data_IF_207848945128
#
_entry.id   IF_207848945128
#
_cell.length_a   1.000
_cell.length_b   1.000
_cell.length_c   1.000
_cell.angle_alpha   90.00
_cell.angle_beta   90.00
_cell.angle_gamma   90.00
#
_symmetry.space_group_name_H-M   'P 1'
#
loop_
_entity.id
_entity.type
_entity.pdbx_description
1 polymer ?
#
# COMPACT_ATOMS: atom_id res chain seq x y z
N UNK A 1 36.90 -9.33 -8.27
CA UNK A 1 35.57 -9.56 -8.95
C UNK A 1 34.49 -8.38 -8.48
N UNK A 2 34.15 -7.48 -9.59
CA UNK A 2 33.33 -6.21 -9.91
C UNK A 2 32.03 -6.66 -10.14
N UNK A 3 31.38 -6.19 -9.34
CA UNK A 3 29.34 -6.27 -9.75
C UNK A 3 28.99 -5.10 -10.01
N UNK A 4 28.40 -4.94 -11.04
CA UNK A 4 27.89 -3.90 -11.68
C UNK A 4 26.11 -4.06 -10.99
N UNK A 5 25.62 -3.05 -10.25
CA UNK A 5 24.24 -2.93 -9.96
C UNK A 5 23.65 -2.44 -10.79
N UNK A 6 22.73 -2.75 -11.89
CA UNK A 6 21.82 -1.85 -12.39
C UNK A 6 20.60 -1.36 -11.67
N UNK A 7 19.82 -2.23 -10.78
CA UNK A 7 18.52 -2.36 -10.40
C UNK A 7 18.20 -2.50 -8.59
N UNK A 8 17.63 -2.00 -8.33
CA UNK A 8 17.83 -2.88 -6.41
C UNK A 8 16.18 -2.27 -5.95
N UNK A 9 15.61 -3.73 -6.12
CA UNK A 9 14.52 -3.57 -5.63
C UNK A 9 14.02 -4.28 -4.63
N UNK A 10 13.12 -3.73 -3.55
CA UNK A 10 12.92 -4.12 -2.49
C UNK A 10 11.30 -4.54 -1.56
N UNK A 11 11.19 -5.32 -1.71
CA UNK A 11 9.69 -5.90 -0.97
C UNK A 11 9.58 -5.94 0.39
N UNK A 12 8.52 -5.33 1.03
CA UNK A 12 8.06 -4.45 2.11
C UNK A 12 6.87 -5.06 2.62
N UNK A 13 6.39 -5.99 3.60
CA UNK A 13 5.16 -6.25 4.26
C UNK A 13 4.81 -5.26 5.59
N UNK A 14 3.74 -5.17 5.86
CA UNK A 14 3.85 -3.86 6.28
C UNK A 14 2.32 -4.22 7.02
N UNK A 15 2.07 -3.70 8.25
CA UNK A 15 0.57 -3.43 9.21
C UNK A 15 0.58 -2.41 9.21
N UNK A 16 -0.84 -1.38 9.35
CA UNK A 16 -1.32 -0.27 8.82
C UNK A 16 -2.59 -0.12 9.98
N UNK A 17 -3.05 0.96 10.86
CA UNK A 17 -4.61 0.85 11.42
C UNK A 17 -4.75 2.25 10.69
N UNK A 18 -6.02 2.41 10.73
CA UNK A 18 -6.58 4.07 9.99
C UNK A 18 -8.04 4.01 10.33
N UNK A 19 -8.65 5.27 10.88
CA UNK A 19 -9.89 5.46 11.27
C UNK A 19 -10.76 4.00 11.08
N UNK A 20 -9.61 2.64 11.97
CA UNK A 20 -11.06 1.84 12.38
C UNK A 20 -10.67 0.70 11.45
N UNK A 21 -9.75 0.62 9.95
CA UNK A 21 -9.18 -0.47 9.26
C UNK A 21 -8.04 -0.58 9.18
N UNK A 22 -7.80 -1.81 9.55
CA UNK A 22 -6.76 -2.53 9.55
C UNK A 22 -6.05 -2.94 8.28
N UNK A 23 -5.26 -2.25 7.87
CA UNK A 23 -4.48 -2.41 6.38
C UNK A 23 -2.93 -3.83 6.56
N UNK A 24 -2.71 -4.75 5.71
CA UNK A 24 -2.11 -5.85 5.67
C UNK A 24 -1.34 -5.16 4.17
N UNK A 25 -0.39 -4.67 4.14
CA UNK A 25 0.25 -4.12 2.62
C UNK A 25 1.59 -5.05 2.82
N UNK A 26 1.81 -5.11 1.43
CA UNK A 26 2.73 -5.43 0.77
C UNK A 26 3.22 -4.49 -0.32
N UNK A 27 4.86 -4.38 -0.69
CA UNK A 27 4.69 -3.28 -1.79
C UNK A 27 6.38 -4.04 -1.94
N UNK A 28 7.00 -3.62 -3.37
CA UNK A 28 7.51 -3.38 -3.85
C UNK A 28 8.03 -2.17 -4.73
N UNK A 29 9.56 -1.33 -3.92
CA UNK A 29 9.66 -0.31 -4.27
C UNK A 29 10.97 -0.66 -5.10
N UNK A 30 11.22 0.57 -6.29
CA UNK A 30 12.73 0.07 -6.78
C UNK A 30 13.56 1.54 -5.58
N UNK A 31 14.54 1.37 -5.45
CA UNK A 31 15.71 2.36 -4.47
C UNK A 31 16.87 2.08 -5.13
N UNK A 32 17.55 2.53 -6.20
CA UNK A 32 18.44 2.39 -6.76
C UNK A 32 19.06 3.88 -7.07
N UNK A 33 19.86 3.70 -6.51
CA UNK A 33 20.90 5.14 -6.27
C UNK A 33 21.04 5.28 -7.31
N UNK A 34 21.05 6.80 -7.94
CA UNK A 34 20.65 7.94 -6.86
C UNK A 34 19.16 8.40 -6.63
N UNK A 35 18.51 7.68 -7.22
CA UNK A 35 16.94 7.75 -7.14
C UNK A 35 16.29 8.04 -5.96
N UNK A 36 14.97 8.54 -5.44
CA UNK A 36 14.55 8.09 -3.96
C UNK A 36 13.46 7.26 -4.27
N UNK A 37 13.28 6.55 -3.51
CA UNK A 37 12.64 4.76 -3.17
C UNK A 37 10.53 5.42 -4.20
N UNK A 38 10.77 4.79 -5.18
CA UNK A 38 9.67 4.62 -6.46
C UNK A 38 8.90 3.56 -5.99
N UNK A 39 7.49 3.45 -5.52
CA UNK A 39 6.75 2.53 -5.18
C UNK A 39 6.42 1.74 -7.05
N UNK A 40 6.58 0.34 -7.01
CA UNK A 40 6.03 -0.49 -8.62
C UNK A 40 4.78 -0.82 -8.51
N UNK A 41 4.55 -1.62 -7.13
CA UNK A 41 3.65 -2.15 -6.76
C UNK A 41 3.14 -1.70 -5.41
N UNK A 42 1.79 -1.85 -5.22
CA UNK A 42 1.66 -2.40 -3.83
C UNK A 42 -0.43 -2.88 -3.55
N UNK A 43 -0.34 -3.88 -2.88
CA UNK A 43 -1.29 -4.64 -2.36
C UNK A 43 -1.45 -3.88 -1.06
N UNK A 44 -2.70 -3.57 -1.00
CA UNK A 44 -2.99 -3.84 0.28
C UNK A 44 -4.32 -4.78 1.04
N UNK A 45 -4.95 -5.74 1.64
CA UNK A 45 -5.42 -6.02 2.43
C UNK A 45 -6.41 -5.43 3.23
N UNK A 46 -7.61 -4.89 3.48
CA UNK A 46 -8.22 -4.31 4.16
C UNK A 46 -9.36 -4.70 5.32
N UNK A 47 -9.49 -5.09 6.09
CA UNK A 47 -10.56 -5.22 7.06
C UNK A 47 -10.63 -4.21 8.20
N UNK A 48 -12.52 -3.86 8.34
CA UNK A 48 -12.68 -3.11 9.36
C UNK A 48 -12.43 -3.82 10.48
N UNK A 49 -12.61 -2.97 11.56
CA UNK A 49 -12.31 -3.13 12.86
C UNK A 49 -13.92 -3.54 13.53
N UNK A 50 -14.36 -4.27 14.35
CA UNK A 50 -15.95 -4.25 15.12
C UNK A 50 -15.25 -3.45 16.79
N UNK A 51 -16.31 -2.98 16.98
CA UNK A 51 -16.43 -2.34 18.56
C UNK A 51 -15.59 -2.90 19.33
N UNK A 52 -15.75 -4.72 19.33
CA UNK A 52 -15.48 -5.35 20.15
C UNK A 52 -13.43 -5.36 20.14
N UNK A 53 -12.95 -4.83 18.91
CA UNK A 53 -12.06 -5.22 18.44
C UNK A 53 -11.14 -6.24 17.48
N UNK A 54 -12.43 -7.02 17.19
CA UNK A 54 -12.39 -8.43 16.73
C UNK A 54 -12.40 -7.71 14.93
N UNK A 55 -12.29 -8.06 13.63
CA UNK A 55 -12.43 -8.04 12.53
C UNK A 55 -13.39 -8.42 11.93
N UNK A 56 -13.70 -7.53 11.02
CA UNK A 56 -15.11 -7.67 9.87
C UNK A 56 -14.76 -8.72 8.92
N UNK A 57 -14.71 -10.09 8.56
CA UNK A 57 -14.66 -10.56 7.33
C UNK A 57 -14.77 -10.02 5.77
N UNK A 58 -16.62 -9.40 6.59
CA UNK A 58 -17.64 -9.27 5.23
C UNK A 58 -16.84 -7.85 5.01
N UNK A 59 -15.70 -6.81 5.06
CA UNK A 59 -15.25 -5.41 4.59
C UNK A 59 -14.32 -5.92 4.12
N UNK A 60 -13.12 -7.06 3.96
CA UNK A 60 -12.23 -7.09 3.77
C UNK A 60 -12.44 -6.65 2.09
N UNK A 61 -10.99 -6.13 2.04
CA UNK A 61 -10.55 -6.11 0.34
C UNK A 61 -9.47 -6.07 0.30
N UNK A 62 -8.88 -5.68 -1.06
CA UNK A 62 -7.44 -5.61 -1.83
C UNK A 62 -7.19 -4.31 -2.67
N UNK A 63 -6.65 -3.48 -2.02
CA UNK A 63 -6.44 -2.07 -3.16
C UNK A 63 -5.23 -2.37 -3.58
N UNK A 64 -4.92 -2.75 -5.19
CA UNK A 64 -3.31 -2.73 -5.85
C UNK A 64 -3.34 -1.16 -6.19
N UNK A 65 -1.93 -0.49 -6.57
CA UNK A 65 -1.24 0.55 -7.19
C UNK A 65 -0.26 -0.42 -8.07
N UNK A 66 0.24 0.29 -9.29
CA UNK A 66 1.10 -0.12 -9.85
C UNK A 66 1.64 0.68 -11.19
N UNK A 67 2.65 1.10 -11.49
CA UNK A 67 3.67 1.71 -12.39
C UNK A 67 4.08 1.25 -13.20
N UNK A 68 3.09 1.72 -14.36
CA UNK A 68 3.41 1.05 -15.96
C UNK A 68 3.62 2.04 -16.71
N UNK A 69 5.01 2.48 -17.60
CA UNK A 69 5.57 3.29 -18.57
C UNK A 69 5.07 5.11 -18.01
N UNK A 70 6.04 4.85 -16.61
CA UNK A 70 5.91 6.26 -15.84
C UNK A 70 4.03 6.73 -15.48
N UNK A 71 3.09 5.90 -15.89
CA UNK A 71 2.04 5.84 -15.47
C UNK A 71 1.62 5.11 -14.15
N UNK A 72 0.83 5.91 -13.50
CA UNK A 72 0.70 5.22 -12.37
C UNK A 72 -1.00 4.35 -12.38
N UNK A 73 -1.40 3.24 -12.24
CA UNK A 73 -2.45 2.75 -12.30
C UNK A 73 -2.81 1.82 -10.99
N UNK A 74 -4.39 1.83 -10.59
CA UNK A 74 -5.27 0.88 -9.63
C UNK A 74 -6.19 0.55 -10.06
N UNK A 75 -6.14 -0.66 -9.02
CA UNK A 75 -7.63 -1.52 -8.94
C UNK A 75 -7.67 -2.00 -8.44
N UNK A 76 -9.07 -1.90 -7.68
CA UNK A 76 -9.51 -2.69 -6.22
C UNK A 76 -10.77 -4.12 -6.26
N UNK A 77 -10.52 -4.77 -5.38
CA UNK A 77 -11.14 -6.09 -4.99
C UNK A 77 -11.77 -5.96 -3.71
N UNK A 78 -12.84 -6.47 -4.09
CA UNK A 78 -13.89 -6.37 -2.24
C UNK A 78 -14.77 -7.59 -2.21
N UNK A 79 -14.38 -8.01 -1.13
CA UNK A 79 -15.15 -9.09 -0.62
C UNK A 79 -16.72 -8.71 -0.46
N UNK A 80 -16.94 -7.44 0.24
CA UNK A 80 -18.27 -7.12 0.39
C UNK A 80 -17.65 -5.86 -0.17
N UNK A 81 -18.46 -4.78 -0.76
CA UNK A 81 -18.20 -3.67 -1.50
C UNK A 81 -18.19 -2.20 -0.02
N UNK A 82 -17.52 -1.79 -0.12
CA UNK A 82 -17.93 -0.71 1.58
C UNK A 82 -18.24 0.34 0.25
N UNK A 83 -19.36 1.36 1.13
CA UNK A 83 -19.64 2.65 0.87
C UNK A 83 -18.98 3.59 -0.14
N UNK A 84 -19.07 4.49 -0.57
CA UNK A 84 -18.25 5.37 -1.78
C UNK A 84 -17.86 6.02 -0.54
N UNK A 85 -18.10 6.36 0.73
CA UNK A 85 -17.30 7.24 1.66
C UNK A 85 -15.83 6.55 1.82
N UNK A 86 -16.14 5.41 2.01
CA UNK A 86 -15.75 4.45 3.01
C UNK A 86 -14.57 4.35 2.03
N UNK A 87 -14.81 3.70 0.56
CA UNK A 87 -13.68 4.17 -0.32
C UNK A 87 -13.10 5.00 -0.85
N UNK A 88 -13.54 5.98 -0.52
CA UNK A 88 -12.80 7.17 -1.00
C UNK A 88 -11.76 7.46 0.36
N UNK A 89 -12.05 6.89 1.60
CA UNK A 89 -11.24 7.35 2.83
C UNK A 89 -10.11 6.38 2.55
N UNK A 90 -10.37 4.74 2.49
CA UNK A 90 -8.93 4.20 2.34
C UNK A 90 -8.61 4.49 0.75
N UNK A 91 -8.44 4.77 -0.43
CA UNK A 91 -8.21 5.17 -1.25
C UNK A 91 -7.21 6.79 -1.23
N UNK A 92 -7.72 7.46 -0.22
CA UNK A 92 -7.07 8.65 0.05
C UNK A 92 -5.84 8.83 1.03
N UNK A 93 -6.03 7.29 2.03
CA UNK A 93 -4.97 7.10 2.67
C UNK A 93 -3.97 6.41 1.82
N UNK A 94 -4.24 5.52 0.90
CA UNK A 94 -3.42 4.24 0.15
C UNK A 94 -2.46 5.24 -0.28
N UNK A 95 -3.29 6.28 -1.10
CA UNK A 95 -2.22 7.53 -1.74
C UNK A 95 -1.37 8.19 -0.85
N UNK A 96 -2.15 8.42 0.49
CA UNK A 96 -0.96 9.50 1.30
C UNK A 96 0.71 8.78 1.45
N UNK A 97 0.09 7.06 1.54
CA UNK A 97 1.26 6.15 2.31
C UNK A 97 2.27 6.18 1.29
N UNK A 98 1.59 6.08 -0.06
CA UNK A 98 2.79 5.67 -1.06
C UNK A 98 3.41 7.30 -1.18
N UNK A 99 2.71 8.07 -1.09
CA UNK A 99 3.92 9.06 -0.93
C UNK A 99 4.53 9.67 0.09
N UNK A 100 4.06 9.27 1.20
CA UNK A 100 4.99 9.02 2.33
C UNK A 100 6.71 8.08 2.41
N UNK A 101 5.49 7.21 1.84
CA UNK A 101 7.18 5.91 1.52
C UNK A 101 7.90 6.57 0.35
N UNK A 102 7.81 7.16 -0.22
CA UNK A 102 8.38 8.03 -1.82
C UNK A 102 9.40 9.05 -0.94
N UNK A 103 8.81 9.65 -0.31
CA UNK A 103 9.79 11.23 0.23
C UNK A 103 10.71 10.67 1.52
N UNK A 104 10.65 9.03 1.63
CA UNK A 104 11.48 8.63 2.90
C UNK A 104 10.91 8.93 4.02
N UNK A 105 9.54 9.29 4.34
CA UNK A 105 8.88 9.62 5.41
C UNK A 105 7.91 8.25 6.38
N UNK A 106 8.73 7.54 6.28
CA UNK A 106 7.69 6.22 6.55
C UNK A 106 8.17 5.73 7.58
N UNK A 107 7.40 6.16 8.74
CA UNK A 107 8.05 5.77 10.10
C UNK A 107 7.91 3.84 10.24
N UNK A 108 8.83 2.97 10.32
CA UNK A 108 9.48 1.62 10.67
C UNK A 108 9.20 1.60 12.28
N UNK A 109 8.68 0.60 12.70
CA UNK A 109 8.15 -0.01 14.56
C UNK A 109 8.75 -0.98 14.16
#
# INVERSE_FOLDING_TARGET
MEIKIFRKIVQIDAQASHNGYHHTITYSADVTEPKHAQIMYLNDEVCKENPDGTLMPKTSGMYNTYTYNGQNYSSDRWEVMPDIEEMYGIMKYIRELCQAIERGEMVTK
#
